data_IF_491746825369
#
_entry.id   IF_491746825369
#
_cell.length_a   1.000
_cell.length_b   1.000
_cell.length_c   1.000
_cell.angle_alpha   90.00
_cell.angle_beta   90.00
_cell.angle_gamma   90.00
#
_symmetry.space_group_name_H-M   'P 1'
#
loop_
_entity.id
_entity.type
_entity.pdbx_description
1 polymer ?
#
# COMPACT_ATOMS: atom_id res chain seq x y z
N UNK A 1 17.42 19.62 -12.11
CA UNK A 1 18.34 18.01 -12.00
C UNK A 1 17.34 17.22 -12.27
N UNK A 2 17.31 16.41 -13.41
CA UNK A 2 16.16 15.67 -13.38
C UNK A 2 16.89 13.88 -12.87
N UNK A 3 15.71 13.54 -11.82
CA UNK A 3 15.93 12.78 -10.96
C UNK A 3 15.74 11.22 -11.82
N UNK A 4 16.90 10.64 -12.27
CA UNK A 4 16.83 9.63 -13.28
C UNK A 4 16.07 8.47 -12.14
N UNK A 5 15.01 7.89 -12.48
CA UNK A 5 14.19 6.46 -12.00
C UNK A 5 13.27 6.76 -11.32
N UNK A 6 12.54 7.94 -11.78
CA UNK A 6 10.93 8.70 -11.34
C UNK A 6 10.39 8.45 -12.67
N UNK A 7 9.32 7.75 -13.49
CA UNK A 7 8.08 8.48 -13.96
C UNK A 7 8.45 10.00 -14.62
N UNK A 8 8.37 9.94 -15.58
CA UNK A 8 8.44 11.75 -16.13
C UNK A 8 6.90 12.51 -15.49
N UNK A 9 5.71 11.94 -15.25
CA UNK A 9 4.89 12.56 -14.75
C UNK A 9 4.71 12.69 -13.01
N UNK A 10 5.87 12.20 -12.23
CA UNK A 10 6.13 12.84 -11.01
C UNK A 10 7.40 13.55 -11.16
N UNK A 11 7.78 14.66 -10.02
CA UNK A 11 8.80 15.83 -9.84
C UNK A 11 9.74 14.78 -8.44
N UNK A 12 9.17 14.04 -8.05
CA UNK A 12 10.09 13.51 -6.39
C UNK A 12 10.03 12.29 -6.23
N UNK A 13 10.95 11.38 -5.54
CA UNK A 13 10.93 10.39 -5.44
C UNK A 13 9.87 9.72 -4.44
N UNK A 14 9.44 11.19 -3.63
CA UNK A 14 8.48 10.80 -2.42
C UNK A 14 7.02 10.85 -3.13
N UNK A 15 6.60 11.89 -4.35
CA UNK A 15 5.28 12.12 -4.89
C UNK A 15 5.46 10.58 -5.82
N UNK A 16 6.22 9.93 -6.24
CA UNK A 16 5.88 8.25 -6.87
C UNK A 16 6.04 6.88 -5.84
N UNK A 17 6.70 7.25 -4.55
CA UNK A 17 6.05 6.80 -3.51
C UNK A 17 4.75 6.62 -3.22
N UNK A 18 4.38 7.92 -3.00
CA UNK A 18 2.90 7.95 -2.65
C UNK A 18 1.96 7.44 -3.23
N UNK A 19 2.20 7.64 -4.88
CA UNK A 19 1.47 6.89 -5.54
C UNK A 19 1.43 5.61 -5.81
N UNK A 20 2.76 5.11 -5.07
CA UNK A 20 2.72 3.37 -4.80
C UNK A 20 2.31 2.41 -4.16
N UNK A 21 2.03 3.88 -2.89
CA UNK A 21 1.16 3.18 -1.44
C UNK A 21 -0.15 3.38 -1.60
N UNK A 22 -1.04 3.98 -2.58
CA UNK A 22 -2.31 4.68 -3.02
C UNK A 22 -2.59 3.62 -3.90
N UNK A 23 -1.98 3.08 -4.86
CA UNK A 23 -2.04 2.28 -5.80
C UNK A 23 -2.23 0.72 -5.27
N UNK A 24 -1.38 0.33 -4.32
CA UNK A 24 -0.90 -1.02 -3.83
C UNK A 24 -2.29 -1.05 -2.68
N UNK A 25 -3.03 0.13 -1.44
CA UNK A 25 -4.10 0.02 -0.90
C UNK A 25 -5.59 -0.11 -1.81
N UNK A 26 -4.93 0.25 -2.94
CA UNK A 26 -6.33 0.31 -3.90
C UNK A 26 -6.36 -1.37 -4.71
N UNK A 27 -5.82 -1.52 -4.96
CA UNK A 27 -5.21 -3.05 -5.71
C UNK A 27 -5.79 -4.00 -4.24
N UNK A 28 -4.88 -3.60 -2.85
CA UNK A 28 -5.99 -4.69 -1.63
C UNK A 28 -7.51 -4.31 -1.69
N UNK A 29 -8.31 -3.35 -2.08
CA UNK A 29 -9.60 -3.07 -1.89
C UNK A 29 -10.13 -3.71 -2.85
N UNK A 30 -9.51 -3.75 -4.07
CA UNK A 30 -10.00 -4.26 -4.95
C UNK A 30 -10.38 -5.70 -5.07
N UNK A 31 -9.05 -6.22 -4.88
CA UNK A 31 -9.03 -7.66 -4.14
C UNK A 31 -10.41 -8.23 -3.42
N UNK A 32 -10.51 -7.57 -2.30
CA UNK A 32 -11.31 -7.90 -1.15
C UNK A 32 -13.17 -7.36 -1.34
N UNK A 33 -12.65 -6.59 -2.40
CA UNK A 33 -14.30 -6.26 -2.69
C UNK A 33 -14.88 -7.21 -3.76
N UNK A 34 -13.71 -7.77 -4.71
CA UNK A 34 -13.91 -9.17 -5.85
C UNK A 34 -14.40 -10.48 -4.82
N UNK A 35 -13.54 -10.56 -4.06
CA UNK A 35 -13.76 -11.62 -2.68
C UNK A 35 -15.37 -11.67 -2.38
N UNK A 36 -15.32 -10.56 -1.79
CA UNK A 36 -16.45 -10.10 -0.98
C UNK A 36 -18.03 -10.47 -1.64
N UNK A 37 -17.99 -9.81 -2.78
CA UNK A 37 -18.77 -9.84 -4.19
C UNK A 37 -18.15 -10.35 -5.27
N UNK A 38 -18.21 -11.33 -5.39
CA UNK A 38 -17.54 -12.68 -7.00
C UNK A 38 -18.82 -12.74 -7.71
N UNK A 39 -18.54 -12.21 -8.91
CA UNK A 39 -19.19 -12.28 -9.82
C UNK A 39 -20.22 -13.79 -9.63
N UNK A 40 -21.16 -13.53 -10.31
CA UNK A 40 -21.74 -15.28 -10.18
C UNK A 40 -21.90 -15.48 -8.83
N UNK A 41 -22.41 -14.96 -7.68
CA UNK A 41 -22.97 -15.16 -6.19
C UNK A 41 -24.59 -15.56 -6.24
N UNK A 42 -24.65 -17.01 -5.96
CA UNK A 42 -25.95 -17.12 -5.65
C UNK A 42 -26.35 -16.48 -4.23
N UNK A 43 -26.00 -15.20 -3.86
CA UNK A 43 -26.48 -13.99 -3.11
C UNK A 43 -28.09 -13.62 -3.09
N UNK A 44 -28.47 -13.80 -2.48
CA UNK A 44 -29.98 -12.53 -2.56
C UNK A 44 -30.33 -11.85 -2.67
N UNK A 45 -30.61 -10.62 -3.41
CA UNK A 45 -30.76 -9.11 -3.50
C UNK A 45 -30.18 -8.51 -2.47
N UNK A 46 -30.79 -8.93 -0.91
CA UNK A 46 -30.72 -8.29 -0.15
C UNK A 46 -29.31 -8.61 0.79
N UNK A 47 -28.63 -9.48 0.14
CA UNK A 47 -27.43 -9.71 0.66
C UNK A 47 -26.38 -9.06 -0.30
N UNK A 48 -26.75 -8.94 -1.47
CA UNK A 48 -25.56 -8.51 -2.24
C UNK A 48 -25.82 -6.86 -1.85
N UNK A 49 -26.95 -6.52 -1.60
CA UNK A 49 -27.17 -4.66 -0.99
C UNK A 49 -26.48 -4.62 0.59
N UNK A 50 -26.68 -5.76 1.26
CA UNK A 50 -25.46 -5.52 2.16
C UNK A 50 -24.33 -5.17 2.28
N UNK A 51 -23.70 -6.15 1.11
CA UNK A 51 -22.32 -6.26 0.93
C UNK A 51 -21.58 -4.86 0.46
N UNK A 52 -22.28 -4.60 -0.87
CA UNK A 52 -22.41 -3.24 -1.23
C UNK A 52 -21.96 -2.45 -0.86
N UNK A 53 -23.11 -2.02 0.70
CA UNK A 53 -23.27 -1.14 1.28
C UNK A 53 -21.58 -1.16 2.33
N UNK A 54 -21.34 -2.37 2.72
CA UNK A 54 -19.89 -2.73 3.45
C UNK A 54 -19.02 -2.56 2.99
N UNK A 55 -18.88 -2.84 1.47
CA UNK A 55 -17.57 -2.14 0.63
C UNK A 55 -17.48 -0.50 0.31
N UNK A 56 -18.38 0.25 -0.14
CA UNK A 56 -18.31 1.89 -0.12
C UNK A 56 -18.30 2.60 1.46
N UNK A 57 -18.81 1.72 2.73
CA UNK A 57 -18.54 2.42 3.68
C UNK A 57 -16.29 2.08 3.69
N UNK A 58 -16.39 0.92 3.45
CA UNK A 58 -14.52 0.74 3.46
C UNK A 58 -14.02 1.74 2.39
N UNK A 59 -14.61 1.95 0.81
CA UNK A 59 -14.19 2.66 -0.15
C UNK A 59 -14.02 4.58 0.93
N UNK A 60 -14.92 4.92 1.67
CA UNK A 60 -15.13 6.06 2.18
C UNK A 60 -14.49 5.97 3.13
N UNK A 61 -13.96 5.54 3.98
CA UNK A 61 -12.93 5.46 4.86
C UNK A 61 -11.69 5.89 4.33
N UNK A 62 -11.41 4.89 2.78
CA UNK A 62 -9.93 5.09 2.33
C UNK A 62 -9.85 6.11 1.38
N UNK A 63 -10.97 6.50 0.93
CA UNK A 63 -10.89 8.32 0.46
C UNK A 63 -11.05 9.23 1.67
N UNK A 64 -11.31 9.10 2.34
CA UNK A 64 -10.98 9.98 3.94
C UNK A 64 -9.26 9.97 4.11
N UNK A 65 -8.92 8.79 4.24
CA UNK A 65 -7.62 8.81 4.52
C UNK A 65 -6.68 8.88 3.28
N UNK A 66 -6.79 9.08 2.65
CA UNK A 66 -6.19 9.44 0.72
C UNK A 66 -5.70 7.85 0.13
N UNK A 67 -6.18 6.76 0.98
CA UNK A 67 -5.79 5.05 0.54
C UNK A 67 -4.22 5.29 1.55
N UNK A 68 -4.18 5.82 2.81
CA UNK A 68 -2.90 5.73 3.19
C UNK A 68 -1.64 6.24 2.30
N UNK A 69 -2.20 7.23 1.40
CA UNK A 69 -0.44 7.70 0.57
C UNK A 69 0.88 7.65 0.78
N UNK A 70 0.72 8.27 2.52
CA UNK A 70 1.98 8.83 3.06
C UNK A 70 2.97 7.23 3.64
N UNK A 71 1.90 6.55 3.91
CA UNK A 71 2.86 5.19 4.51
C UNK A 71 4.34 4.74 3.59
N UNK A 72 4.35 5.23 2.60
CA UNK A 72 5.51 5.38 1.83
C UNK A 72 6.45 6.11 1.68
N UNK A 73 5.80 7.65 1.86
CA UNK A 73 6.16 8.70 1.69
C UNK A 73 7.22 9.28 2.85
N UNK A 74 8.99 9.03 2.96
CA UNK A 74 9.79 9.58 3.78
C UNK A 74 9.47 10.99 4.69
N UNK A 75 8.96 11.14 3.20
CA UNK A 75 8.91 13.18 4.14
C UNK A 75 7.66 13.23 4.89
N UNK A 76 6.76 12.55 5.09
CA UNK A 76 5.31 12.24 5.63
C UNK A 76 5.86 12.15 7.27
N UNK A 77 4.95 12.64 8.56
CA UNK A 77 5.21 12.29 9.86
C UNK A 77 5.01 11.18 10.05
N UNK A 78 6.05 11.17 10.57
CA UNK A 78 6.55 9.57 11.63
C UNK A 78 5.06 9.02 11.58
N UNK A 79 4.54 8.86 12.07
CA UNK A 79 3.29 7.93 12.62
C UNK A 79 2.33 7.94 11.17
N UNK A 80 2.63 8.81 9.94
CA UNK A 80 2.13 8.54 9.10
C UNK A 80 2.77 7.62 8.04
N UNK A 81 4.49 7.37 8.19
CA UNK A 81 4.73 6.57 7.16
C UNK A 81 5.90 5.57 7.92
N UNK A 82 5.84 4.50 7.20
CA UNK A 82 6.37 3.05 7.64
C UNK A 82 7.80 3.02 7.34
N UNK A 83 8.64 4.06 6.91
CA UNK A 83 9.86 4.04 6.70
C UNK A 83 10.69 4.77 7.77
N UNK A 84 11.98 4.97 7.99
CA UNK A 84 12.67 6.00 8.24
C UNK A 84 12.80 7.30 7.40
N UNK A 85 13.70 8.44 8.00
CA UNK A 85 14.11 9.58 7.63
C UNK A 85 14.64 9.80 6.22
N UNK A 86 15.36 8.47 6.07
CA UNK A 86 16.02 8.38 5.11
C UNK A 86 15.37 6.97 3.96
N UNK A 87 13.86 6.44 4.23
CA UNK A 87 13.39 6.16 3.02
C UNK A 87 13.33 4.50 3.53
N UNK A 88 14.36 4.32 4.79
CA UNK A 88 14.19 2.71 4.75
C UNK A 88 13.15 1.97 5.18
N UNK A 89 13.04 1.13 4.83
CA UNK A 89 11.78 0.30 5.73
C UNK A 89 12.76 -1.21 5.80
N UNK A 90 11.97 -1.42 7.19
CA UNK A 90 12.08 -2.77 7.51
C UNK A 90 11.56 -3.82 7.70
N UNK A 91 11.57 -5.00 7.77
CA UNK A 91 10.66 -5.72 7.45
C UNK A 91 10.27 -6.86 9.26
N UNK A 92 8.86 -6.37 8.95
CA UNK A 92 8.33 -6.79 10.47
C UNK A 92 7.91 -8.31 10.87
N UNK A 93 8.63 -9.03 10.11
CA UNK A 93 8.10 -10.29 9.99
C UNK A 93 7.22 -10.58 9.48
N UNK A 94 7.42 -12.37 9.34
CA UNK A 94 6.32 -13.29 9.22
C UNK A 94 4.86 -12.71 9.94
N UNK A 95 3.32 -13.23 9.40
CA UNK A 95 2.35 -12.78 10.36
C UNK A 95 2.29 -13.25 11.89
N UNK A 96 2.84 -14.56 11.90
CA UNK A 96 2.94 -15.53 13.17
C UNK A 96 4.01 -15.01 14.23
N UNK A 97 4.91 -13.83 13.21
CA UNK A 97 6.28 -13.50 14.30
C UNK A 97 6.33 -12.30 14.92
N UNK A 98 6.24 -11.87 16.05
CA UNK A 98 6.42 -10.44 16.10
C UNK A 98 7.40 -9.60 15.80
N UNK A 99 8.85 -10.01 15.14
CA UNK A 99 9.88 -9.25 14.23
C UNK A 99 10.29 -10.46 12.88
N UNK A 100 10.99 -10.02 12.38
CA UNK A 100 11.79 -10.39 11.59
C UNK A 100 13.51 -11.06 12.28
N UNK A 101 13.82 -12.13 11.76
CA UNK A 101 14.42 -12.51 12.70
C UNK A 101 16.03 -12.21 11.55
N UNK A 102 15.90 -12.48 10.51
CA UNK A 102 17.11 -12.45 9.66
C UNK A 102 17.01 -10.73 9.06
N UNK A 103 16.35 -9.73 10.05
CA UNK A 103 16.88 -8.15 9.72
C UNK A 103 16.65 -7.63 8.39
N UNK A 104 15.84 -8.16 7.91
CA UNK A 104 15.25 -7.69 6.17
C UNK A 104 14.92 -6.25 5.63
N UNK A 105 16.07 -5.60 5.36
CA UNK A 105 15.53 -3.91 4.65
C UNK A 105 15.68 -3.47 3.53
N UNK A 106 14.73 -2.72 2.93
CA UNK A 106 14.74 -2.42 1.70
C UNK A 106 15.22 -0.43 1.59
N UNK A 107 15.72 0.15 0.56
CA UNK A 107 15.73 1.57 0.07
C UNK A 107 15.35 1.77 -0.83
N UNK A 108 14.16 1.88 -1.59
CA UNK A 108 13.34 2.23 -2.83
C UNK A 108 13.71 3.93 -3.29
N UNK A 109 14.70 4.46 -1.80
CA UNK A 109 15.55 5.90 -2.49
C UNK A 109 16.38 5.57 -2.79
N UNK A 110 17.53 5.08 -2.45
CA UNK A 110 18.45 4.79 -2.75
C UNK A 110 18.71 4.67 -4.23
N UNK A 111 18.16 2.92 -5.12
CA UNK A 111 18.82 2.45 -6.43
C UNK A 111 17.54 2.06 -7.16
N UNK A 112 17.66 2.27 -7.79
CA UNK A 112 16.36 1.82 -9.00
C UNK A 112 15.98 0.21 -8.48
N UNK A 113 17.06 -0.68 -8.43
CA UNK A 113 17.06 -2.31 -8.34
C UNK A 113 16.17 -2.28 -7.23
N UNK A 114 16.52 -1.24 -5.77
CA UNK A 114 15.60 -1.97 -4.65
C UNK A 114 14.08 -1.12 -4.87
N UNK A 115 13.86 0.02 -5.69
CA UNK A 115 12.93 0.78 -6.34
C UNK A 115 11.77 -0.53 -6.41
N UNK A 116 12.19 -1.16 -7.91
CA UNK A 116 11.55 -2.31 -8.42
C UNK A 116 11.54 -3.35 -7.99
N UNK A 117 12.64 -3.92 -6.66
CA UNK A 117 12.53 -4.85 -5.60
C UNK A 117 11.50 -4.38 -4.79
N UNK A 118 11.12 -3.41 -4.11
CA UNK A 118 9.94 -3.11 -3.56
C UNK A 118 8.87 -3.57 -3.66
N UNK A 119 8.36 -3.85 -5.03
CA UNK A 119 7.08 -4.42 -5.70
C UNK A 119 6.93 -5.80 -4.86
N UNK A 120 8.03 -6.29 -4.84
CA UNK A 120 7.82 -7.69 -3.76
C UNK A 120 7.95 -7.63 -2.76
N UNK A 121 8.15 -6.68 -1.86
CA UNK A 121 7.98 -6.43 -0.42
C UNK A 121 6.23 -6.26 0.19
N UNK A 122 6.06 -6.97 0.56
CA UNK A 122 4.78 -7.61 0.91
C UNK A 122 4.15 -6.23 2.21
N UNK A 123 2.99 -5.69 2.21
CA UNK A 123 2.28 -5.48 3.48
C UNK A 123 1.06 -6.70 3.59
N UNK A 124 2.30 -7.78 3.96
CA UNK A 124 1.58 -8.66 4.71
C UNK A 124 0.71 -8.02 5.57
N UNK A 125 -1.03 -9.17 5.42
CA UNK A 125 -2.16 -8.63 6.52
C UNK A 125 -1.26 -9.47 8.08
N UNK A 126 -1.46 -9.17 9.05
CA UNK A 126 -1.49 -9.59 10.33
C UNK A 126 -2.29 -10.45 10.29
#
# INVERSE_FOLDING_TARGET
>A
MVMANVPKNYKTKSQYMRYKAKSRTSTYFNEAKDTLLPKGSDDNAEMIKKKERVIEEFRSKLEKNSYYDKRFDRTADGNQKLCDEFGKFDCQGASDKDSCHDHHHINPYLRKEDLANFENWNLARQ
#
